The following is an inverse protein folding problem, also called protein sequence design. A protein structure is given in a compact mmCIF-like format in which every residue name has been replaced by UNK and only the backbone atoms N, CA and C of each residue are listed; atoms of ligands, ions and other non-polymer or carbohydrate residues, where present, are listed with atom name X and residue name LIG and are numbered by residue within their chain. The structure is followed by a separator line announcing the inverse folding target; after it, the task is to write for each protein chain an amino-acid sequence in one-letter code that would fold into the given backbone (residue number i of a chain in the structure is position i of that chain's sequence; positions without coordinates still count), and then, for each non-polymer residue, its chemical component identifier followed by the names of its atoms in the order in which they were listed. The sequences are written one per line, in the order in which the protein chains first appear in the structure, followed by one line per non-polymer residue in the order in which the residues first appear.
data_IF_898194376845
#
_entry.id   IF_898194376845
#
_cell.length_a   1.000
_cell.length_b   1.000
_cell.length_c   1.000
_cell.angle_alpha   90.00
_cell.angle_beta   90.00
_cell.angle_gamma   90.00
#
_symmetry.space_group_name_H-M   'P 1'
#
loop_
_entity.id
_entity.type
_entity.pdbx_description
1 polymer ?
#
# COMPACT_ATOMS: atom_id res chain seq x y z
N UNK A 1 11.43 -5.36 15.50
CA UNK A 1 10.07 -7.02 16.00
C UNK A 1 9.25 -6.40 15.24
N UNK A 2 8.33 -5.67 16.70
CA UNK A 2 6.81 -5.49 16.36
C UNK A 2 6.59 -5.05 14.87
N UNK A 3 6.95 -4.11 14.44
CA UNK A 3 6.07 -3.92 12.51
C UNK A 3 6.42 -4.66 12.03
N UNK A 4 7.47 -5.63 11.84
CA UNK A 4 7.58 -7.07 11.30
C UNK A 4 6.61 -7.91 11.17
N UNK A 5 6.39 -8.23 12.98
CA UNK A 5 5.31 -9.09 13.14
C UNK A 5 3.95 -8.56 12.34
N UNK A 6 3.74 -7.43 12.93
CA UNK A 6 2.03 -6.55 12.34
C UNK A 6 1.89 -6.92 10.90
N UNK A 7 3.18 -6.33 10.48
CA UNK A 7 2.94 -6.54 8.43
C UNK A 7 2.95 -7.94 8.40
N UNK A 8 3.71 -8.73 8.66
CA UNK A 8 3.77 -10.39 8.15
C UNK A 8 2.25 -10.89 8.80
N UNK A 9 1.91 -10.65 10.05
CA UNK A 9 0.26 -10.91 10.70
C UNK A 9 -0.68 -10.33 9.75
N UNK A 10 -0.51 -9.27 9.32
CA UNK A 10 -1.35 -8.65 8.17
C UNK A 10 -1.34 -8.90 7.08
N UNK A 11 -0.19 -9.51 6.30
CA UNK A 11 -0.27 -10.34 5.15
C UNK A 11 -1.26 -11.85 5.14
N UNK A 12 -0.51 -12.34 6.37
CA UNK A 12 -0.85 -13.73 6.18
C UNK A 12 -2.50 -13.55 6.45
N UNK A 13 -2.95 -12.64 7.25
CA UNK A 13 -4.87 -12.13 7.07
C UNK A 13 -5.16 -11.83 6.03
N UNK A 14 -4.37 -11.30 5.25
CA UNK A 14 -5.18 -10.82 3.51
C UNK A 14 -4.82 -12.13 2.63
N UNK A 15 -4.06 -12.79 2.90
CA UNK A 15 -4.08 -13.90 1.52
C UNK A 15 -5.17 -14.84 2.39
N UNK A 16 -5.14 -14.91 3.41
CA UNK A 16 -6.22 -16.40 3.77
C UNK A 16 -7.85 -15.55 3.38
N UNK A 17 -8.11 -14.42 4.05
CA UNK A 17 -9.33 -13.47 3.99
C UNK A 17 -9.91 -13.41 2.21
N UNK A 18 -8.88 -13.13 1.06
CA UNK A 18 -8.87 -13.24 -0.16
C UNK A 18 -8.96 -14.88 -0.84
N UNK A 19 -8.22 -15.75 -0.27
CA UNK A 19 -8.32 -17.17 -0.37
C UNK A 19 -9.82 -17.43 -0.25
N UNK A 20 -10.14 -17.65 0.79
CA UNK A 20 -12.11 -17.63 1.14
C UNK A 20 -12.84 -17.15 0.08
N UNK A 21 -12.64 -15.66 -0.31
CA UNK A 21 -13.35 -15.72 -1.13
C UNK A 21 -13.36 -15.70 -2.63
N UNK A 22 -12.13 -16.35 -3.03
CA UNK A 22 -11.84 -17.28 -4.19
C UNK A 22 -12.51 -18.69 -3.93
N UNK A 23 -12.41 -19.32 -2.68
CA UNK A 23 -13.21 -21.20 -2.85
C UNK A 23 -14.44 -20.64 -2.53
N UNK A 24 -15.15 -19.63 -1.90
CA UNK A 24 -16.85 -19.63 -2.14
C UNK A 24 -17.24 -18.71 -3.62
N UNK A 25 -16.31 -18.61 -4.16
CA UNK A 25 -16.61 -17.83 -5.49
C UNK A 25 -16.80 -19.47 -6.22
N UNK A 26 -15.72 -19.94 -6.35
CA UNK A 26 -15.21 -21.21 -7.33
C UNK A 26 -16.93 -22.57 -7.12
N UNK A 27 -17.35 -22.12 -6.12
CA UNK A 27 -18.46 -22.97 -5.87
C UNK A 27 -19.99 -22.78 -6.13
N UNK A 28 -19.92 -21.81 -7.02
CA UNK A 28 -21.16 -20.71 -7.34
C UNK A 28 -20.74 -21.29 -8.79
N UNK A 29 -22.10 -21.78 -9.45
CA UNK A 29 -22.45 -22.82 -10.91
C UNK A 29 -22.54 -21.62 -11.90
N UNK A 30 -22.47 -20.14 -11.51
CA UNK A 30 -22.80 -19.18 -12.04
C UNK A 30 -22.31 -17.83 -11.67
N UNK A 31 -20.57 -17.88 -11.70
CA UNK A 31 -20.32 -16.68 -10.89
C UNK A 31 -20.97 -15.24 -11.19
N UNK A 32 -21.10 -14.03 -10.25
CA UNK A 32 -21.34 -13.35 -11.27
C UNK A 32 -20.52 -12.11 -11.62
N UNK A 33 -20.48 -11.02 -12.00
CA UNK A 33 -19.39 -10.10 -12.63
C UNK A 33 -18.23 -9.57 -11.81
N UNK A 34 -18.49 -9.45 -10.79
CA UNK A 34 -17.14 -9.17 -9.61
C UNK A 34 -16.76 -10.60 -9.35
N UNK A 35 -17.53 -11.82 -9.13
CA UNK A 35 -16.77 -12.72 -8.92
C UNK A 35 -15.92 -13.12 -9.78
N UNK A 36 -16.49 -12.97 -10.97
CA UNK A 36 -15.67 -13.37 -12.28
C UNK A 36 -14.33 -12.69 -12.49
N UNK A 37 -14.31 -11.32 -12.51
CA UNK A 37 -13.83 -10.76 -12.33
C UNK A 37 -12.44 -10.62 -11.46
N UNK A 38 -12.85 -11.14 -9.94
CA UNK A 38 -11.84 -11.36 -8.84
C UNK A 38 -11.28 -13.15 -9.26
N UNK A 39 -11.59 -14.05 -9.64
CA UNK A 39 -11.47 -15.00 -10.31
C UNK A 39 -9.96 -15.20 -11.02
N UNK A 40 -10.66 -14.34 -11.96
CA UNK A 40 -9.42 -14.33 -13.37
C UNK A 40 -7.70 -13.28 -12.81
N UNK A 41 -7.96 -12.63 -11.64
CA UNK A 41 -7.11 -11.76 -11.38
C UNK A 41 -6.81 -12.14 -10.31
N UNK A 42 -6.95 -13.46 -9.47
CA UNK A 42 -6.62 -13.89 -8.01
C UNK A 42 -5.30 -14.30 -7.81
N UNK A 43 -4.67 -14.57 -9.12
CA UNK A 43 -2.96 -15.02 -9.36
C UNK A 43 -1.77 -13.87 -9.32
N UNK A 44 -2.66 -12.51 -9.83
CA UNK A 44 -1.84 -11.26 -9.37
C UNK A 44 -1.63 -10.83 -8.28
N UNK A 45 -3.27 -11.37 -7.76
CA UNK A 45 -3.37 -10.85 -5.85
C UNK A 45 -2.40 -11.57 -5.02
N UNK A 46 -2.53 -12.55 -5.47
CA UNK A 46 -1.77 -13.87 -4.57
C UNK A 46 0.04 -13.48 -5.03
N UNK A 47 0.11 -12.96 -5.99
CA UNK A 47 2.02 -13.02 -6.50
C UNK A 47 2.80 -11.57 -6.05
N UNK A 48 1.46 -10.89 -5.97
CA UNK A 48 1.60 -9.61 -4.98
C UNK A 48 1.88 -9.46 -3.51
N UNK A 49 0.99 -10.27 -2.70
CA UNK A 49 1.04 -10.70 -1.43
C UNK A 49 2.62 -11.54 -1.19
N UNK A 50 2.92 -12.37 -2.13
CA UNK A 50 4.41 -13.19 -1.60
C UNK A 50 5.34 -12.39 -2.16
N UNK A 51 5.42 -11.06 -3.18
CA UNK A 51 6.32 -10.33 -3.06
C UNK A 51 6.25 -9.52 -2.00
N UNK A 52 5.52 -8.95 -1.13
CA UNK A 52 4.98 -8.18 0.08
C UNK A 52 5.93 -8.78 1.37
N UNK A 53 5.25 -10.17 1.17
CA UNK A 53 6.07 -11.18 2.65
C UNK A 53 7.47 -11.13 2.21
N UNK A 54 8.39 -11.45 1.02
CA UNK A 54 9.38 -11.68 0.47
C UNK A 54 10.59 -10.35 0.57
N UNK A 55 9.57 -8.96 0.61
CA UNK A 55 10.73 -7.44 0.92
C UNK A 55 9.95 -7.56 2.18
N UNK A 56 9.10 -7.63 3.23
CA UNK A 56 9.14 -7.64 4.93
C UNK A 56 10.34 -8.74 5.29
N UNK A 57 10.64 -9.45 4.80
CA UNK A 57 12.06 -10.33 5.10
C UNK A 57 13.18 -9.96 4.61
N UNK A 58 12.94 -9.08 3.82
CA UNK A 58 14.30 -8.45 3.23
C UNK A 58 14.77 -7.17 4.05
N UNK A 59 13.47 -6.31 4.49
CA UNK A 59 13.49 -5.13 5.56
C UNK A 59 13.66 -5.50 6.67
N UNK A 60 13.42 -6.41 6.91
CA UNK A 60 13.53 -6.99 8.72
C UNK A 60 15.26 -7.47 8.57
N UNK A 61 16.10 -8.07 7.50
CA UNK A 61 17.34 -7.67 7.53
C UNK A 61 18.54 -6.84 7.70
N UNK A 62 17.24 -6.24 7.50
CA UNK A 62 18.06 -4.41 7.38
C UNK A 62 18.08 -3.62 8.72
N UNK A 63 16.84 -4.26 9.18
CA UNK A 63 17.28 -3.21 11.05
C UNK A 63 17.02 -3.90 12.05
N UNK A 64 17.26 -5.53 12.03
CA UNK A 64 17.09 -6.75 12.76
C UNK A 64 18.05 -6.21 13.94
N UNK A 65 19.62 -5.63 13.89
CA UNK A 65 20.51 -5.10 14.90
C UNK A 65 19.78 -3.56 15.16
N UNK A 66 18.85 -2.67 14.57
CA UNK A 66 19.07 -1.69 14.99
C UNK A 66 18.23 -1.28 16.37
N UNK A 67 18.73 -0.48 17.03
CA UNK A 67 18.49 -0.33 18.27
C UNK A 67 17.24 1.19 18.70
N UNK A 68 17.41 1.98 17.65
CA UNK A 68 16.93 3.14 17.48
C UNK A 68 15.94 2.94 16.20
N UNK A 69 14.29 4.02 16.43
CA UNK A 69 13.60 3.93 15.46
C UNK A 69 13.52 5.41 14.90
N UNK A 70 13.80 6.38 14.08
CA UNK A 70 13.52 7.40 14.15
C UNK A 70 11.69 7.93 13.85
N UNK A 71 11.42 8.89 14.89
CA UNK A 71 10.28 9.05 14.81
C UNK A 71 10.25 10.77 14.38
N UNK A 72 9.10 11.27 13.89
CA UNK A 72 8.43 12.36 14.23
C UNK A 72 7.13 12.75 14.15
N UNK A 73 6.92 14.23 14.43
CA UNK A 73 5.54 14.24 14.40
C UNK A 73 4.71 14.38 13.02
N UNK A 74 3.75 13.03 13.04
CA UNK A 74 2.84 13.34 11.94
C UNK A 74 1.23 13.52 11.68
N UNK A 75 1.24 14.31 10.87
CA UNK A 75 -0.32 14.66 10.70
C UNK A 75 -1.49 13.75 10.80
N UNK A 76 -2.01 12.54 10.62
CA UNK A 76 -2.35 11.48 11.18
C UNK A 76 -3.59 10.81 10.27
N UNK A 77 -3.36 11.73 9.39
CA UNK A 77 -4.75 11.86 7.76
C UNK A 77 -4.35 13.12 6.66
N UNK A 78 -3.24 12.64 6.07
CA UNK A 78 -2.90 13.69 4.91
C UNK A 78 -3.71 12.83 3.89
N UNK A 79 -4.36 14.05 3.21
CA UNK A 79 -5.50 14.01 1.90
C UNK A 79 -5.21 15.52 0.95
N UNK A 80 -5.68 15.29 -0.04
CA UNK A 80 -6.28 16.64 -0.96
C UNK A 80 -6.71 17.21 -0.23
N UNK A 81 -8.02 16.97 0.59
CA UNK A 81 -8.66 17.84 1.43
C UNK A 81 -8.42 18.77 2.66
N UNK A 82 -7.31 17.92 3.25
CA UNK A 82 -6.58 19.03 3.88
C UNK A 82 -5.75 20.01 3.64
N UNK A 83 -5.44 20.44 2.04
CA UNK A 83 -4.54 21.21 1.39
C UNK A 83 -5.40 22.38 0.82
N UNK A 84 -5.37 23.45 1.50
CA UNK A 84 -5.45 24.46 1.37
C UNK A 84 -4.79 25.72 0.53
N UNK A 85 -4.68 25.74 -0.48
CA UNK A 85 -3.89 26.60 -1.44
C UNK A 85 -4.42 27.73 -1.69
N UNK A 86 -3.55 29.16 -1.35
CA UNK A 86 -3.80 30.57 -1.53
C UNK A 86 -2.81 30.62 -2.50
N UNK A 87 -1.85 31.53 -1.73
CA UNK A 87 -0.64 32.47 -1.98
C UNK A 87 0.44 31.74 -1.06
N UNK A 88 -0.04 30.90 -0.29
CA UNK A 88 0.55 30.14 0.56
C UNK A 88 0.00 28.53 0.30
N UNK A 89 0.28 27.22 0.59
CA UNK A 89 0.17 26.08 0.78
C UNK A 89 -0.10 26.04 2.26
N UNK A 90 -0.94 25.55 2.71
CA UNK A 90 -1.25 25.06 4.58
C UNK A 90 -2.37 23.53 4.70
N UNK A 91 -1.76 23.09 5.37
CA UNK A 91 -2.42 22.09 5.66
C UNK A 91 -3.33 21.96 6.90
N UNK A 92 -4.40 21.64 7.25
CA UNK A 92 -5.11 21.41 8.12
C UNK A 92 -5.51 20.44 8.70
N UNK A 93 -6.38 20.47 9.80
CA UNK A 93 -7.27 19.25 10.43
C UNK A 93 -6.16 18.66 11.05
N UNK A 94 -5.47 18.85 12.07
CA UNK A 94 -4.09 18.10 12.95
C UNK A 94 -4.99 18.01 14.21
N UNK A 95 -6.14 17.34 14.56
CA UNK A 95 -6.74 16.83 15.18
C UNK A 95 -6.10 15.41 15.32
N UNK A 96 -5.58 14.89 14.57
CA UNK A 96 -4.88 13.11 14.91
C UNK A 96 -3.98 13.04 14.57
N UNK A 97 -3.04 14.46 14.70
CA UNK A 97 -1.54 14.22 14.45
C UNK A 97 -0.84 13.45 16.09
N UNK A 98 -0.06 12.44 15.81
CA UNK A 98 0.95 11.53 16.27
C UNK A 98 2.13 11.59 16.14
N UNK A 99 3.35 10.82 16.92
CA UNK A 99 3.83 10.32 16.80
C UNK A 99 4.15 9.30 15.93
N UNK A 100 4.90 9.05 14.87
CA UNK A 100 5.24 7.88 14.26
C UNK A 100 6.46 8.43 13.21
N UNK A 101 6.75 6.91 12.48
CA UNK A 101 7.49 6.80 11.41
C UNK A 101 7.54 8.16 10.56
N UNK A 102 8.73 8.54 10.08
CA UNK A 102 8.66 9.27 9.07
C UNK A 102 7.74 9.35 7.60
N UNK A 103 7.86 8.23 7.41
CA UNK A 103 7.01 7.48 6.42
C UNK A 103 5.52 7.53 6.42
N UNK A 104 4.88 7.77 7.33
CA UNK A 104 3.34 7.51 7.98
C UNK A 104 2.86 8.25 7.21
N UNK A 105 2.95 9.37 7.37
CA UNK A 105 1.69 10.34 6.42
C UNK A 105 2.09 10.21 4.77
N UNK A 106 3.14 9.76 4.78
CA UNK A 106 3.38 9.25 3.02
C UNK A 106 2.17 8.31 2.70
N UNK A 107 1.83 7.51 3.42
CA UNK A 107 1.58 6.03 3.39
C UNK A 107 0.02 6.33 3.30
N UNK A 108 -0.52 7.55 4.21
CA UNK A 108 -1.47 7.71 4.22
C UNK A 108 -2.27 8.48 3.11
N UNK A 109 -0.90 9.29 2.55
CA UNK A 109 -1.30 10.04 1.57
C UNK A 109 -1.55 9.49 -0.04
N UNK A 110 -0.73 8.49 0.00
CA UNK A 110 -0.70 7.38 -1.10
C UNK A 110 -2.11 6.75 -1.06
N UNK A 111 -2.25 5.81 0.07
CA UNK A 111 -3.93 5.65 0.08
C UNK A 111 -4.82 6.58 -0.06
N UNK A 112 -4.97 7.47 0.60
CA UNK A 112 -6.11 8.56 0.09
C UNK A 112 -5.98 9.12 -1.06
N UNK A 113 -5.28 9.14 -2.22
CA UNK A 113 -4.91 10.08 -3.32
C UNK A 113 -4.26 9.06 -4.41
N UNK A 114 -4.51 7.72 -4.14
CA UNK A 114 -3.75 6.95 -5.28
C UNK A 114 -4.00 6.96 -6.71
N UNK A 115 -5.83 7.30 -7.03
CA UNK A 115 -6.37 6.56 -7.91
C UNK A 115 -6.45 8.83 -8.32
N UNK A 116 -6.21 9.57 -7.61
CA UNK A 116 -6.48 10.74 -8.22
C UNK A 116 -5.28 11.78 -8.36
N UNK A 117 -3.66 10.75 -8.26
CA UNK A 117 -2.90 11.72 -8.26
C UNK A 117 -1.59 10.87 -9.36
N UNK A 118 -1.07 11.37 -9.98
CA UNK A 118 0.13 10.72 -10.32
C UNK A 118 1.45 10.54 -9.47
N UNK A 119 2.07 9.76 -8.50
CA UNK A 119 2.71 9.92 -7.54
C UNK A 119 4.13 9.72 -7.83
N UNK A 120 3.96 9.36 -9.46
CA UNK A 120 6.34 9.41 -9.68
C UNK A 120 6.70 10.22 -9.28
N UNK A 121 6.38 11.72 -9.68
CA UNK A 121 6.86 13.58 -9.23
C UNK A 121 6.78 13.61 -8.37
N UNK A 122 5.77 13.17 -7.38
CA UNK A 122 5.57 13.78 -5.96
C UNK A 122 6.55 12.88 -5.70
N UNK A 123 7.18 11.86 -5.49
CA UNK A 123 7.88 10.81 -4.80
C UNK A 123 9.28 10.83 -5.07
N UNK A 124 9.61 11.11 -6.37
CA UNK A 124 11.11 12.11 -6.62
C UNK A 124 10.93 13.31 -6.15
N UNK A 125 10.18 14.35 -5.74
CA UNK A 125 10.34 15.15 -4.96
C UNK A 125 10.36 15.63 -3.48
N UNK A 126 9.74 14.27 -3.26
CA UNK A 126 9.74 14.57 -2.02
C UNK A 126 11.03 13.27 -1.34
N UNK A 127 10.99 12.59 -2.10
CA UNK A 127 12.84 12.29 -1.40
C UNK A 127 13.89 12.63 -1.78
N UNK A 128 13.92 13.62 -2.82
CA UNK A 128 14.98 14.81 -3.00
C UNK A 128 15.12 15.79 -1.80
N UNK A 129 14.12 15.89 -1.05
CA UNK A 129 13.83 16.99 -0.13
C UNK A 129 13.58 16.22 1.39
N UNK A 130 13.62 15.12 1.63
CA UNK A 130 13.66 14.35 2.64
C UNK A 130 14.26 13.55 3.15
N UNK A 131 15.36 13.58 3.21
CA UNK A 131 16.49 12.19 3.58
C UNK A 131 15.58 11.09 4.25
N UNK A 132 15.24 10.19 3.61
CA UNK A 132 14.78 9.22 4.20
C UNK A 132 15.73 8.09 3.67
N UNK A 133 15.88 7.25 4.78
CA UNK A 133 16.93 5.77 4.64
C UNK A 133 16.29 4.89 3.72
N UNK A 134 17.33 4.25 3.15
CA UNK A 134 16.75 3.22 2.52
C UNK A 134 15.74 1.85 2.93
N UNK A 135 15.93 1.64 4.18
CA UNK A 135 15.25 1.23 4.74
C UNK A 135 13.59 1.37 5.40
N UNK A 136 13.83 3.06 4.97
CA UNK A 136 12.28 3.97 5.41
C UNK A 136 11.61 4.00 4.36
N UNK A 137 12.37 3.59 3.08
CA UNK A 137 11.95 4.02 1.65
C UNK A 137 11.30 2.79 1.61
N UNK A 138 11.94 1.61 2.13
CA UNK A 138 11.90 0.34 1.62
C UNK A 138 10.70 -0.03 2.62
N UNK A 139 10.34 0.41 3.64
CA UNK A 139 9.21 0.12 4.49
C UNK A 139 8.11 0.67 3.78
N UNK A 140 8.02 1.94 3.26
CA UNK A 140 7.13 2.69 2.71
C UNK A 140 6.69 1.81 1.26
N UNK A 141 7.78 1.54 0.76
CA UNK A 141 6.99 0.52 -0.51
C UNK A 141 6.33 -0.78 -0.45
N UNK A 142 7.21 -1.62 0.54
CA UNK A 142 6.39 -2.40 1.39
C UNK A 142 4.44 -2.50 1.74
N UNK A 143 4.62 -0.98 2.58
CA UNK A 143 3.34 -0.43 2.75
C UNK A 143 2.15 -0.34 1.71
N UNK A 144 2.59 0.80 0.85
CA UNK A 144 1.89 0.82 -0.42
C UNK A 144 1.98 -0.61 -1.54
N UNK A 145 2.48 -1.55 -1.13
CA UNK A 145 2.35 -2.22 -1.99
C UNK A 145 1.23 -3.44 -1.56
N UNK A 146 1.05 -3.65 -0.11
CA UNK A 146 -0.02 -4.18 0.21
C UNK A 146 -1.05 -4.21 -0.24
N UNK A 147 -2.21 -5.23 -1.04
CA UNK A 147 -3.23 -5.00 -1.49
C UNK A 147 -4.33 -4.56 -0.47
N UNK A 148 -5.29 -3.54 -0.84
CA UNK A 148 -6.25 -2.87 -0.31
C UNK A 148 -7.52 -4.00 0.34
N UNK A 149 -7.78 -4.40 1.78
CA UNK A 149 -8.80 -5.20 1.82
C UNK A 149 -10.18 -4.29 1.29
N UNK A 150 -10.74 -5.32 0.46
CA UNK A 150 -12.43 -4.70 -0.10
C UNK A 150 -12.96 -5.64 0.87
N UNK A 151 -14.50 -5.43 1.16
CA UNK A 151 -15.25 -6.11 1.30
C UNK A 151 -16.46 -6.15 0.41
N UNK A 152 -17.20 -7.55 0.29
CA UNK A 152 -17.73 -7.46 -0.64
C UNK A 152 -20.08 -7.38 0.10
N UNK A 153 -20.61 -6.87 -0.40
CA UNK A 153 -21.80 -6.78 -0.16
C UNK A 153 -23.38 -6.82 -0.91
N UNK A 154 -24.32 -6.75 -0.94
CA UNK A 154 -25.37 -7.45 -1.85
C UNK A 154 -25.54 -6.41 -2.93
N UNK A 155 -24.92 -5.60 -3.37
CA UNK A 155 -25.01 -4.89 -4.42
C UNK A 155 -24.43 -5.29 -5.26
N UNK A 156 -24.06 -6.04 -6.33
CA UNK A 156 -23.21 -6.67 -7.45
C UNK A 156 -22.24 -5.50 -8.15
N UNK A 157 -23.02 -4.05 -8.60
CA UNK A 157 -22.31 -2.83 -9.32
C UNK A 157 -21.44 -2.61 -8.26
N UNK A 158 -21.43 -2.64 -7.19
CA UNK A 158 -20.59 -2.04 -6.07
C UNK A 158 -19.52 -2.79 -5.75
N UNK A 159 -19.36 -4.03 -5.61
CA UNK A 159 -18.69 -5.21 -6.01
C UNK A 159 -17.80 -5.04 -6.91
N UNK A 160 -18.44 -5.01 -8.35
CA UNK A 160 -17.43 -4.95 -9.45
C UNK A 160 -16.43 -3.87 -9.35
N UNK A 161 -16.83 -2.51 -8.87
CA UNK A 161 -16.02 -1.18 -8.66
C UNK A 161 -15.15 -1.61 -7.76
N UNK A 162 -15.19 -2.29 -6.87
CA UNK A 162 -14.53 -2.74 -5.70
C UNK A 162 -13.44 -4.09 -6.01
N UNK A 163 -14.05 -4.71 -6.92
CA UNK A 163 -12.59 -5.84 -7.01
C UNK A 163 -11.92 -4.87 -8.29
N UNK A 164 -12.32 -3.75 -8.92
CA UNK A 164 -11.80 -3.20 -10.37
C UNK A 164 -10.90 -2.32 -9.42
N UNK A 165 -11.42 -1.58 -8.66
CA UNK A 165 -10.50 -0.43 -7.98
C UNK A 165 -8.99 -1.48 -7.51
N UNK A 166 -9.41 -2.64 -6.60
CA UNK A 166 -8.59 -4.03 -5.81
C UNK A 166 -7.57 -3.74 -7.10
N UNK A 167 -7.00 -4.08 -8.59
CA UNK A 167 -6.61 -4.36 -9.15
C UNK A 167 -6.07 -3.25 -10.08
N UNK A 168 -6.66 -2.03 -9.98
CA UNK A 168 -6.16 -0.89 -10.86
C UNK A 168 -5.24 -0.41 -9.65
N UNK A 169 -5.58 -0.70 -8.10
CA UNK A 169 -4.70 -0.48 -7.12
C UNK A 169 -3.23 -1.05 -7.10
N UNK A 170 -3.43 -2.04 -7.18
CA UNK A 170 -2.30 -3.01 -7.51
C UNK A 170 -1.71 -2.89 -8.87
N UNK A 171 -1.94 -2.98 -9.92
CA UNK A 171 -1.17 -1.92 -11.15
C UNK A 171 -0.68 -1.00 -11.01
N UNK A 172 -1.27 -0.19 -10.58
CA UNK A 172 -0.49 1.52 -10.25
C UNK A 172 0.38 1.56 -9.50
N UNK A 173 0.68 0.71 -8.35
CA UNK A 173 1.64 0.45 -7.28
C UNK A 173 2.99 -0.22 -8.05
N UNK A 174 2.38 -1.21 -8.49
CA UNK A 174 3.44 -1.77 -8.81
C UNK A 174 3.98 -1.36 -10.32
N UNK A 175 3.64 -0.30 -11.11
CA UNK A 175 4.25 0.55 -12.43
C UNK A 175 5.42 1.76 -11.31
N UNK A 176 4.60 2.45 -10.39
CA UNK A 176 5.18 3.09 -9.17
C UNK A 176 6.46 2.53 -8.25
N UNK A 177 6.49 1.72 -8.12
CA UNK A 177 7.90 1.31 -7.76
C UNK A 177 8.92 0.28 -8.42
N UNK A 178 8.32 -0.41 -9.79
CA UNK A 178 9.03 -1.01 -10.47
C UNK A 178 10.29 -0.16 -10.60
N UNK A 179 10.14 1.13 -11.09
CA UNK A 179 11.97 1.86 -11.48
C UNK A 179 12.85 1.81 -10.15
N UNK A 180 12.19 1.83 -8.69
CA UNK A 180 12.95 1.33 -7.53
C UNK A 180 13.77 0.07 -7.17
N UNK A 181 12.76 -0.93 -7.94
CA UNK A 181 13.52 -2.23 -7.50
C UNK A 181 14.23 -2.79 -8.63
N UNK A 182 13.71 -1.78 -10.04
CA UNK A 182 14.71 -2.40 -11.25
C UNK A 182 16.02 -1.81 -11.32
N UNK A 183 16.35 -0.41 -10.63
CA UNK A 183 17.82 -0.36 -10.46
C UNK A 183 19.35 -0.59 -9.44
N UNK A 184 18.26 -1.95 -8.39
CA UNK A 184 19.16 -2.36 -7.60
C UNK A 184 19.49 -4.16 -8.90
N UNK A 185 18.62 -4.41 -9.48
CA UNK A 185 19.50 -5.34 -10.09
C UNK A 185 20.14 -5.26 -11.18
N UNK A 186 20.23 -3.93 -11.68
CA UNK A 186 22.02 -3.71 -12.45
C UNK A 186 23.50 -3.65 -11.26
N UNK A 187 23.21 -3.37 -10.17
CA UNK A 187 24.07 -3.02 -9.80
C UNK A 187 25.06 -4.19 -8.60
N UNK A 188 23.89 -5.49 -9.15
CA UNK A 188 24.98 -6.61 -8.78
C UNK A 188 25.07 -7.26 -9.92
#
# INVERSE_FOLDING_TARGET
KSIYDNLMGYLNYIEDYYFQILKESEYVEYPSPHESLFQNNYTKLREDIIFCKKECDNWYKMVQDKTKERVCLNHGNVSLKHIIRNSKSYLISWDKNHFDTPIADLIDFYHNEWNNLEFSGILETYFSKCSLSDEEKKLFFINISIPLKVEFGENEYINTIRVTDLFDYIHKTELLIGPYYSIKNKEQ
#
